data_IF_143747983314
#
_entry.id   IF_143747983314
#
_cell.length_a   1.000
_cell.length_b   1.000
_cell.length_c   1.000
_cell.angle_alpha   90.00
_cell.angle_beta   90.00
_cell.angle_gamma   90.00
#
_symmetry.space_group_name_H-M   'P 1'
#
loop_
_entity.id
_entity.type
_entity.pdbx_description
1 polymer ?
#
# COMPACT_ATOMS: atom_id res chain seq x y z
N UNK A 1 -22.95 -5.43 -0.22
CA UNK A 1 -22.53 -5.99 -1.10
C UNK A 1 -23.50 -5.11 -2.27
N UNK A 2 -22.55 -4.73 -3.31
CA UNK A 2 -23.55 -4.16 -4.42
C UNK A 2 -23.99 -5.64 -5.54
N UNK A 3 -25.53 -5.46 -6.11
CA UNK A 3 -26.16 -6.65 -7.13
C UNK A 3 -24.75 -6.92 -8.10
N UNK A 4 -24.50 -8.01 -8.12
CA UNK A 4 -23.68 -8.24 -9.15
C UNK A 4 -22.27 -8.19 -8.90
N UNK A 5 -21.94 -8.02 -7.81
CA UNK A 5 -20.54 -7.94 -7.28
C UNK A 5 -20.09 -9.27 -6.38
N UNK A 6 -18.82 -10.07 -6.68
CA UNK A 6 -18.60 -11.54 -6.49
C UNK A 6 -17.70 -11.65 -5.76
N UNK A 7 -17.60 -12.23 -4.87
CA UNK A 7 -16.26 -12.06 -3.91
C UNK A 7 -15.77 -13.60 -4.08
N UNK A 8 -14.50 -13.85 -4.39
CA UNK A 8 -14.14 -15.48 -4.17
C UNK A 8 -13.58 -15.62 -2.99
N UNK A 9 -13.96 -17.12 -2.37
CA UNK A 9 -13.36 -17.04 -0.87
C UNK A 9 -12.31 -16.65 -0.53
N UNK A 10 -11.23 -17.01 -1.28
CA UNK A 10 -9.41 -17.13 -1.20
C UNK A 10 -9.13 -15.88 -1.58
N UNK A 11 -9.84 -14.47 -2.09
CA UNK A 11 -9.46 -13.35 -2.84
C UNK A 11 -8.28 -12.59 -1.84
N UNK A 12 -9.24 -11.89 -1.07
CA UNK A 12 -8.61 -11.04 -0.04
C UNK A 12 -7.64 -11.35 0.86
N UNK A 13 -6.64 -10.43 1.26
CA UNK A 13 -6.48 -10.91 2.97
C UNK A 13 -6.73 -10.26 3.77
N UNK A 14 -7.99 -10.09 3.69
CA UNK A 14 -8.92 -9.72 5.00
C UNK A 14 -9.99 -9.70 5.06
N UNK A 15 -11.10 -9.81 6.33
CA UNK A 15 -12.31 -10.26 6.19
C UNK A 15 -13.57 -9.21 5.52
N UNK A 16 -14.36 -9.90 4.86
CA UNK A 16 -15.41 -9.27 4.08
C UNK A 16 -15.45 -7.74 4.91
N UNK A 17 -15.49 -7.76 6.25
CA UNK A 17 -16.23 -6.89 7.54
C UNK A 17 -15.18 -5.57 6.93
N UNK A 18 -14.03 -5.93 6.78
CA UNK A 18 -12.87 -4.88 7.01
C UNK A 18 -12.87 -4.00 5.46
N UNK A 19 -12.89 -5.23 4.66
CA UNK A 19 -13.60 -4.62 3.04
C UNK A 19 -14.37 -3.70 2.64
N UNK A 20 -14.95 -3.78 3.52
CA UNK A 20 -16.57 -2.93 3.34
C UNK A 20 -16.46 -1.42 4.28
N UNK A 21 -15.53 -1.68 5.57
CA UNK A 21 -15.10 -0.46 6.13
C UNK A 21 -14.51 0.54 5.01
N UNK A 22 -13.28 -0.52 4.36
CA UNK A 22 -12.32 0.35 3.45
C UNK A 22 -13.45 1.14 2.17
N UNK A 23 -14.38 0.20 1.83
CA UNK A 23 -15.01 1.36 0.70
C UNK A 23 -15.78 1.92 1.38
N UNK A 24 -16.35 2.22 2.62
CA UNK A 24 -17.38 2.92 2.72
C UNK A 24 -16.63 4.28 3.35
N UNK A 25 -15.00 4.54 3.58
CA UNK A 25 -14.10 5.21 3.92
C UNK A 25 -14.31 5.89 2.38
N UNK A 26 -13.93 5.36 1.65
CA UNK A 26 -13.39 5.46 -0.09
C UNK A 26 -14.79 5.77 -0.54
N UNK A 27 -15.85 6.02 -0.22
CA UNK A 27 -17.02 6.47 -0.47
C UNK A 27 -17.05 7.61 0.37
N UNK A 28 -17.34 8.19 1.44
CA UNK A 28 -17.53 9.08 1.59
C UNK A 28 -16.40 9.97 1.98
N UNK A 29 -14.95 9.84 2.14
CA UNK A 29 -13.76 10.65 1.84
C UNK A 29 -13.53 11.05 0.38
N UNK A 30 -13.83 10.16 -0.93
CA UNK A 30 -13.25 10.02 -2.02
C UNK A 30 -13.81 9.77 -3.11
N UNK A 31 -15.65 9.25 -3.29
CA UNK A 31 -16.21 9.32 -4.28
C UNK A 31 -16.15 10.06 -5.09
N UNK A 32 -15.61 11.53 -5.50
CA UNK A 32 -15.71 12.43 -6.21
C UNK A 32 -14.24 12.72 -6.68
N UNK A 33 -13.46 12.30 -6.29
CA UNK A 33 -12.00 12.28 -6.82
C UNK A 33 -11.89 11.04 -7.72
N UNK A 34 -10.00 11.20 -8.58
CA UNK A 34 -9.69 10.43 -9.74
C UNK A 34 -9.51 9.07 -8.54
N UNK A 35 -9.46 8.00 -9.37
CA UNK A 35 -8.63 6.68 -9.09
C UNK A 35 -7.44 6.73 -8.66
N UNK A 36 -6.82 7.59 -8.67
CA UNK A 36 -5.47 7.93 -7.91
C UNK A 36 -5.50 8.37 -6.89
N UNK A 37 -6.48 9.78 -6.90
CA UNK A 37 -7.06 9.92 -5.03
C UNK A 37 -7.67 9.42 -4.18
N UNK A 38 -8.63 8.31 -4.56
CA UNK A 38 -9.06 7.24 -4.40
C UNK A 38 -8.28 5.85 -3.47
N UNK A 39 -7.13 5.73 -4.54
CA UNK A 39 -6.17 4.62 -3.74
C UNK A 39 -5.63 5.45 -2.70
N UNK A 40 -5.28 6.79 -3.27
CA UNK A 40 -4.42 7.46 -1.88
C UNK A 40 -4.95 7.28 -0.55
N UNK A 41 -6.34 7.85 -0.54
CA UNK A 41 -7.10 7.81 0.98
C UNK A 41 -7.08 6.32 1.30
N UNK A 42 -7.48 5.28 0.20
CA UNK A 42 -7.53 3.79 0.61
C UNK A 42 -6.22 3.61 1.55
N UNK A 43 -5.01 3.60 0.66
CA UNK A 43 -4.01 3.44 1.51
C UNK A 43 -3.29 4.10 2.89
N UNK A 44 -3.38 5.37 2.91
CA UNK A 44 -3.66 5.82 4.52
C UNK A 44 -4.28 5.35 5.23
N UNK A 45 -5.56 4.58 4.99
CA UNK A 45 -6.03 3.68 6.28
C UNK A 45 -5.01 2.24 5.84
N UNK A 46 -4.56 1.67 5.40
CA UNK A 46 -3.68 0.71 5.14
C UNK A 46 -2.13 0.81 5.95
N UNK A 47 -1.76 2.20 5.32
CA UNK A 47 -0.61 2.37 5.93
C UNK A 47 -0.22 2.61 7.87
N UNK A 48 -1.82 2.97 8.40
CA UNK A 48 -1.78 2.91 9.98
C UNK A 48 -2.02 2.06 10.15
N UNK A 49 -2.95 0.39 9.37
CA UNK A 49 -2.83 -0.60 10.17
C UNK A 49 -1.51 -1.25 10.26
N UNK A 50 -0.67 -0.61 9.32
CA UNK A 50 0.43 -1.87 9.33
C UNK A 50 1.41 -0.82 10.49
N UNK A 51 0.94 0.18 10.84
CA UNK A 51 2.19 1.40 11.91
C UNK A 51 1.61 1.11 13.28
N UNK A 52 2.51 0.51 14.34
CA UNK A 52 2.23 0.12 15.69
C UNK A 52 1.63 0.88 16.79
N UNK A 53 1.61 2.46 15.93
CA UNK A 53 0.47 3.54 16.58
C UNK A 53 -1.10 3.48 16.05
N UNK A 54 -0.76 2.75 15.52
CA UNK A 54 -2.58 2.98 15.40
C UNK A 54 -3.46 1.51 15.52
N UNK A 55 -4.69 1.17 15.57
CA UNK A 55 -4.78 0.36 15.64
C UNK A 55 -4.59 -0.49 13.86
N UNK A 56 -5.05 -2.15 14.81
CA UNK A 56 -4.25 -2.90 13.72
C UNK A 56 -4.99 -3.70 12.33
N UNK A 57 -6.50 -3.03 12.83
CA UNK A 57 -7.58 -3.25 11.82
C UNK A 57 -8.18 -2.62 11.00
N UNK A 58 -8.53 -2.69 9.80
CA UNK A 58 -9.37 -1.59 8.92
C UNK A 58 -10.05 -1.00 9.32
N UNK A 59 -11.54 -1.79 10.02
CA UNK A 59 -12.90 -1.03 10.98
C UNK A 59 -12.25 0.16 11.83
N UNK A 60 -11.23 -0.66 12.73
CA UNK A 60 -11.07 0.00 13.91
C UNK A 60 -10.08 1.42 13.45
N UNK A 61 -9.53 1.66 12.19
CA UNK A 61 -8.82 2.32 11.95
C UNK A 61 -9.72 4.15 11.03
N UNK A 62 -10.46 3.18 10.71
CA UNK A 62 -11.97 3.47 9.88
C UNK A 62 -12.81 4.54 11.36
N UNK A 63 -12.92 3.47 12.47
CA UNK A 63 -13.91 3.99 13.49
C UNK A 63 -13.18 4.77 14.68
N UNK A 64 -11.74 5.57 14.52
CA UNK A 64 -10.70 5.93 15.04
C UNK A 64 -11.29 7.08 15.98
N UNK A 65 -11.28 6.86 17.10
CA UNK A 65 -11.50 8.45 18.19
C UNK A 65 -13.19 8.52 17.81
N UNK A 66 -13.85 7.53 18.11
CA UNK A 66 -15.29 7.59 17.80
C UNK A 66 -16.31 7.76 19.27
N UNK A 67 -15.58 7.55 20.26
CA UNK A 67 -16.36 7.29 21.26
C UNK A 67 -15.36 8.12 22.70
N UNK A 68 -14.45 8.80 22.19
CA UNK A 68 -13.56 9.26 23.02
C UNK A 68 -13.32 10.67 23.00
N UNK A 69 -14.06 11.52 23.02
CA UNK A 69 -14.27 13.11 23.20
C UNK A 69 -13.33 13.48 21.98
N UNK A 70 -12.81 12.92 21.37
CA UNK A 70 -11.75 13.45 20.43
C UNK A 70 -12.33 13.33 18.81
N UNK A 71 -11.70 14.18 18.28
CA UNK A 71 -11.96 14.42 16.68
C UNK A 71 -12.02 12.92 15.77
N UNK A 72 -13.06 12.52 15.47
CA UNK A 72 -13.03 11.25 14.74
C UNK A 72 -11.76 11.35 13.59
N UNK A 73 -11.37 10.45 13.43
CA UNK A 73 -9.88 10.53 11.80
C UNK A 73 -10.82 10.54 10.61
N UNK A 74 -11.90 9.80 10.34
CA UNK A 74 -12.77 10.42 9.02
C UNK A 74 -14.19 10.81 9.71
N UNK A 75 -14.43 12.21 9.35
CA UNK A 75 -14.93 13.13 9.47
C UNK A 75 -16.41 12.31 9.84
N UNK A 76 -17.21 11.51 8.79
CA UNK A 76 -18.17 11.18 8.26
C UNK A 76 -18.92 10.14 8.97
N UNK A 77 -18.08 9.63 9.79
CA UNK A 77 -18.02 8.87 10.89
C UNK A 77 -19.03 9.28 12.32
N UNK A 78 -18.53 10.63 12.18
CA UNK A 78 -19.12 11.46 13.45
C UNK A 78 -20.23 12.79 13.18
N UNK A 79 -20.28 12.70 12.05
CA UNK A 79 -20.97 14.15 11.68
C UNK A 79 -22.49 13.93 12.34
N UNK A 80 -22.82 12.64 12.32
CA UNK A 80 -24.86 12.95 12.95
C UNK A 80 -25.31 12.55 11.48
N UNK A 81 -24.92 11.62 10.45
CA UNK A 81 -24.85 11.25 9.12
C UNK A 81 -25.53 10.17 9.13
N UNK A 82 -25.93 9.72 7.94
CA UNK A 82 -26.08 8.62 7.78
C UNK A 82 -25.04 7.78 6.68
N UNK A 83 -24.72 7.06 7.88
CA UNK A 83 -23.46 6.03 6.84
C UNK A 83 -24.19 5.62 5.45
N UNK A 84 -25.02 5.02 5.34
CA UNK A 84 -25.84 4.08 4.31
C UNK A 84 -25.36 5.10 2.88
N UNK A 85 -24.75 3.87 1.96
CA UNK A 85 -24.35 4.38 0.37
C UNK A 85 -25.73 4.91 -0.11
N UNK A 86 -25.95 5.79 -0.60
CA UNK A 86 -27.37 6.19 -1.40
C UNK A 86 -27.32 5.99 -2.79
N UNK A 87 -26.11 6.69 -3.49
CA UNK A 87 -25.68 6.80 -5.22
C UNK A 87 -25.00 5.16 -5.28
N UNK A 88 -25.94 4.27 -5.52
CA UNK A 88 -25.64 2.87 -6.10
C UNK A 88 -24.45 2.95 -6.84
N UNK A 89 -24.14 3.45 -8.02
CA UNK A 89 -23.09 3.39 -8.98
C UNK A 89 -21.72 4.33 -7.84
N UNK A 90 -21.78 5.14 -7.22
CA UNK A 90 -20.37 5.16 -6.63
C UNK A 90 -19.97 4.33 -5.49
N UNK A 91 -21.15 3.79 -4.74
CA UNK A 91 -21.05 2.59 -3.77
C UNK A 91 -20.41 1.22 -4.28
N UNK A 92 -20.84 1.12 -5.57
CA UNK A 92 -20.46 -0.48 -6.51
C UNK A 92 -18.83 0.09 -6.83
N UNK A 93 -18.73 1.06 -7.24
CA UNK A 93 -17.07 1.61 -7.48
C UNK A 93 -16.22 1.91 -6.10
N UNK A 94 -16.73 1.94 -5.18
CA UNK A 94 -16.59 1.76 -3.87
C UNK A 94 -15.89 0.31 -3.11
N UNK A 95 -16.73 -0.53 -3.37
CA UNK A 95 -16.32 -1.41 -3.23
C UNK A 95 -15.65 -2.18 -4.53
N UNK A 96 -15.69 -2.09 -5.43
CA UNK A 96 -14.75 -2.41 -6.73
C UNK A 96 -13.17 -2.29 -6.33
N UNK A 97 -12.82 -0.68 -5.54
CA UNK A 97 -11.84 -0.45 -5.46
C UNK A 97 -10.99 -0.74 -4.16
N UNK A 98 -11.92 -1.19 -3.30
CA UNK A 98 -11.54 -1.64 -2.07
C UNK A 98 -10.96 -3.35 -1.97
N UNK A 99 -11.80 -3.96 -3.36
CA UNK A 99 -11.11 -5.07 -3.40
C UNK A 99 -10.43 -5.55 -4.39
N UNK A 100 -10.16 -4.74 -4.89
CA UNK A 100 -8.57 -4.12 -5.74
C UNK A 100 -7.68 -4.15 -5.20
N UNK A 101 -7.55 -3.00 -4.09
CA UNK A 101 -6.34 -2.97 -3.11
C UNK A 101 -6.27 -3.74 -2.47
N UNK A 102 -7.31 -4.77 -1.56
CA UNK A 102 -7.50 -5.95 -0.41
C UNK A 102 -6.97 -6.80 -0.96
N UNK A 103 -6.65 -7.19 -2.26
CA UNK A 103 -6.57 -8.71 -3.02
C UNK A 103 -5.14 -9.05 -2.91
N UNK A 104 -5.21 -10.85 -2.27
CA UNK A 104 -3.84 -11.19 -2.16
C UNK A 104 -2.67 -10.90 -3.21
N UNK A 105 -2.85 -10.87 -4.86
CA UNK A 105 -2.64 -10.26 -6.02
C UNK A 105 -2.07 -9.00 -5.79
N UNK A 106 -2.57 -8.09 -5.47
CA UNK A 106 -2.76 -6.79 -5.34
C UNK A 106 -1.58 -6.05 -5.84
N UNK A 107 -1.45 -5.61 -7.39
CA UNK A 107 -0.38 -4.70 -7.46
C UNK A 107 -0.32 -3.44 -7.63
N UNK A 108 -1.72 -2.76 -6.86
CA UNK A 108 -1.94 -1.67 -6.57
C UNK A 108 -1.01 -0.77 -5.76
N UNK A 109 -0.08 -0.19 -6.34
CA UNK A 109 1.01 1.09 -5.43
C UNK A 109 0.38 1.95 -4.29
N UNK A 110 1.56 2.12 -3.44
CA UNK A 110 0.99 3.41 -2.54
C UNK A 110 1.23 4.64 -3.82
N UNK A 111 0.39 5.65 -4.22
CA UNK A 111 0.85 6.90 -4.74
C UNK A 111 1.25 8.10 -3.60
N UNK A 112 1.04 7.97 -2.32
CA UNK A 112 1.37 8.79 -1.22
C UNK A 112 2.75 8.55 -0.21
N UNK A 113 3.30 7.65 -1.22
CA UNK A 113 4.96 7.24 -0.10
C UNK A 113 4.65 7.32 1.00
N UNK A 114 3.47 6.41 1.92
CA UNK A 114 3.67 5.79 3.34
C UNK A 114 2.81 7.12 4.47
N UNK A 115 2.04 8.34 3.14
CA UNK A 115 1.22 8.84 4.30
C UNK A 115 0.10 7.85 5.22
N UNK A 116 0.35 8.68 6.54
CA UNK A 116 -0.83 8.48 7.63
C UNK A 116 -1.88 9.64 8.05
N UNK A 117 -1.33 10.50 6.97
CA UNK A 117 -2.63 11.87 7.72
C UNK A 117 -2.61 12.52 6.03
N UNK A 118 -3.96 13.23 5.59
CA UNK A 118 -4.36 13.60 5.19
C UNK A 118 -5.03 15.07 5.17
N UNK A 119 -5.77 16.10 4.53
CA UNK A 119 -6.60 17.04 4.74
C UNK A 119 -6.98 17.23 2.69
N UNK A 120 -8.24 17.81 3.58
CA UNK A 120 -8.45 18.66 2.01
C UNK A 120 -7.80 20.45 1.63
N UNK A 121 -7.79 20.72 0.33
CA UNK A 121 -6.93 22.23 0.53
C UNK A 121 -8.15 22.96 1.05
N UNK A 122 -9.29 22.51 1.45
CA UNK A 122 -10.52 23.76 1.81
C UNK A 122 -10.43 23.63 2.92
N UNK A 123 -8.99 23.33 4.19
CA UNK A 123 -8.49 23.86 5.26
C UNK A 123 -7.37 23.57 5.73
N UNK A 124 -6.90 24.43 6.71
CA UNK A 124 -5.71 24.60 6.92
C UNK A 124 -5.28 23.97 8.46
N UNK A 125 -5.39 22.46 8.81
CA UNK A 125 -5.15 22.11 10.42
C UNK A 125 -3.99 22.27 11.01
N UNK A 126 -3.97 22.90 12.03
CA UNK A 126 -2.64 23.20 12.89
C UNK A 126 -1.78 22.25 13.09
N UNK A 127 -1.92 21.50 13.02
CA UNK A 127 -1.05 19.92 13.36
C UNK A 127 -0.37 19.95 11.89
N UNK A 128 -0.34 19.83 10.76
CA UNK A 128 -0.36 19.91 9.02
C UNK A 128 0.88 20.73 9.39
N UNK A 129 1.11 21.48 9.65
CA UNK A 129 2.08 22.75 10.08
C UNK A 129 3.65 21.80 10.84
N UNK A 130 3.40 20.95 11.48
CA UNK A 130 4.52 20.14 12.01
C UNK A 130 4.79 18.63 11.43
N UNK A 131 4.53 18.26 10.00
CA UNK A 131 4.16 17.26 9.65
C UNK A 131 5.25 17.22 7.92
N UNK A 132 5.96 16.39 7.58
CA UNK A 132 6.06 15.83 5.97
C UNK A 132 5.31 15.88 5.25
N UNK A 133 4.97 17.20 4.40
CA UNK A 133 4.04 16.80 3.32
C UNK A 133 4.61 15.61 2.33
N UNK A 134 3.65 14.94 1.93
CA UNK A 134 4.58 14.02 1.02
C UNK A 134 3.97 14.16 -0.61
N UNK A 135 2.72 14.90 -0.68
CA UNK A 135 2.76 15.08 -2.17
C UNK A 135 0.49 15.86 -2.26
N UNK A 136 0.04 16.26 -3.24
CA UNK A 136 -0.74 16.28 -3.21
C UNK A 136 -1.21 15.59 -4.39
N UNK A 137 -2.56 15.02 -4.03
CA UNK A 137 -3.54 13.77 -5.10
C UNK A 137 -4.43 15.14 -4.84
N UNK A 138 -5.38 14.88 -5.99
CA UNK A 138 -6.49 15.66 -6.33
C UNK A 138 -6.89 16.75 -5.32
N UNK A 139 -7.98 17.40 -4.65
CA UNK A 139 -8.11 17.55 -3.55
C UNK A 139 -7.31 17.19 -2.34
N UNK A 140 -6.66 16.54 -2.15
CA UNK A 140 -5.73 16.21 -0.90
C UNK A 140 -4.55 16.43 -0.67
N UNK A 141 -4.07 16.57 0.20
CA UNK A 141 -3.04 17.27 0.70
C UNK A 141 -2.35 16.12 1.97
N UNK A 142 -1.36 15.23 1.83
CA UNK A 142 -0.98 13.83 2.23
C UNK A 142 0.37 14.49 2.68
N UNK A 143 0.37 13.95 4.14
CA UNK A 143 1.23 13.69 5.24
C UNK A 143 1.99 12.39 5.97
N UNK A 144 3.56 12.44 6.04
CA UNK A 144 4.20 11.58 7.00
C UNK A 144 4.85 12.14 7.94
N UNK A 145 5.52 11.29 8.95
CA UNK A 145 6.49 12.23 9.68
C UNK A 145 7.91 11.45 9.71
N UNK A 146 8.63 12.47 9.87
CA UNK A 146 10.25 11.72 10.02
C UNK A 146 10.49 10.30 10.54
N UNK A 147 10.06 9.84 11.51
CA UNK A 147 9.98 8.60 12.03
C UNK A 147 9.57 7.83 11.05
N UNK A 148 7.70 7.69 10.12
CA UNK A 148 7.44 7.03 9.06
C UNK A 148 8.49 6.80 7.99
N UNK A 149 9.22 8.01 7.91
CA UNK A 149 10.27 7.95 6.65
C UNK A 149 11.08 7.44 6.78
N UNK A 150 11.36 6.70 8.33
CA UNK A 150 12.63 5.63 8.40
C UNK A 150 12.37 4.42 8.83
N UNK A 151 11.19 4.45 8.75
CA UNK A 151 10.70 2.89 8.54
C UNK A 151 11.37 2.34 7.11
N UNK A 152 12.49 1.16 7.48
CA UNK A 152 12.83 0.54 6.24
C UNK A 152 11.95 0.48 4.85
N UNK A 153 11.77 1.24 3.73
CA UNK A 153 10.88 0.97 2.81
C UNK A 153 12.03 -0.31 2.46
N UNK A 154 10.84 -1.63 1.86
CA UNK A 154 11.68 -2.54 1.18
C UNK A 154 12.14 -1.81 0.05
N UNK A 155 13.51 -1.26 -0.10
CA UNK A 155 14.54 -1.12 -1.30
C UNK A 155 14.76 -2.58 -1.82
N UNK A 156 13.66 -3.37 -2.56
CA UNK A 156 14.47 -3.89 -3.29
C UNK A 156 15.97 -3.97 -3.17
N UNK A 157 17.01 -4.60 -2.60
CA UNK A 157 18.70 -4.30 -3.39
C UNK A 157 18.92 -4.69 -3.95
N UNK A 158 18.81 -3.09 -4.92
CA UNK A 158 19.78 -2.97 -6.25
C UNK A 158 20.72 -2.04 -6.04
N UNK A 159 21.82 -2.96 -5.49
CA UNK A 159 23.52 -2.09 -5.55
C UNK A 159 24.07 -2.95 -4.36
N UNK A 160 25.28 -3.84 -5.07
CA UNK A 160 26.03 -3.32 -5.82
C UNK A 160 26.45 -5.09 -6.38
N UNK A 161 26.66 -4.57 -7.83
CA UNK A 161 27.82 -5.13 -8.47
C UNK A 161 28.72 -4.78 -8.79
N UNK A 162 29.57 -4.55 -7.86
CA UNK A 162 31.04 -4.25 -7.91
C UNK A 162 31.61 -4.90 -6.80
N UNK A 163 32.31 -6.32 -7.20
CA UNK A 163 33.10 -7.30 -6.29
C UNK A 163 33.10 -8.77 -6.82
N UNK A 164 33.88 -9.36 -7.70
CA UNK A 164 34.07 -10.73 -8.12
C UNK A 164 33.56 -12.18 -7.28
N UNK A 165 33.24 -12.83 -8.15
CA UNK A 165 33.57 -14.38 -7.68
C UNK A 165 32.90 -15.27 -6.54
N UNK A 166 31.60 -15.24 -6.93
CA UNK A 166 31.23 -16.45 -5.66
C UNK A 166 30.39 -17.23 -7.28
N UNK A 167 30.48 -17.74 -8.36
CA UNK A 167 29.96 -18.97 -9.05
C UNK A 167 30.76 -19.76 -9.40
N UNK A 168 31.17 -20.43 -8.14
CA UNK A 168 31.49 -22.13 -8.70
C UNK A 168 31.07 -22.44 -7.12
N UNK A 169 30.08 -23.38 -6.90
CA UNK A 169 30.13 -24.37 -6.21
C UNK A 169 28.44 -25.53 -5.76
N UNK A 170 27.81 -24.95 -6.98
CA UNK A 170 26.56 -25.86 -7.19
C UNK A 170 26.75 -26.42 -8.29
N UNK A 171 26.23 -27.50 -8.63
CA UNK A 171 26.29 -28.75 -9.91
C UNK A 171 28.03 -29.31 -9.48
N UNK A 172 28.40 -30.56 -8.74
CA UNK A 172 29.62 -31.62 -9.43
C UNK A 172 28.83 -32.72 -8.34
N UNK A 173 27.78 -33.06 -8.88
CA UNK A 173 27.99 -34.39 -8.97
C UNK A 173 27.20 -34.96 -10.21
N UNK A 174 28.00 -35.80 -10.94
CA UNK A 174 27.55 -36.82 -11.83
C UNK A 174 29.06 -37.17 -12.36
N UNK A 175 30.01 -37.98 -12.10
CA UNK A 175 30.82 -38.27 -12.55
C UNK A 175 30.77 -38.53 -13.77
N UNK A 176 31.80 -38.40 -14.77
CA UNK A 176 32.26 -38.87 -16.15
C UNK A 176 34.21 -38.82 -15.99
N UNK A 177 34.50 -39.70 -16.50
CA UNK A 177 35.87 -39.76 -16.10
C UNK A 177 36.72 -39.40 -17.15
N UNK A 178 37.96 -38.64 -16.96
CA UNK A 178 38.84 -37.93 -17.37
C UNK A 178 39.81 -39.24 -18.46
N UNK A 179 40.20 -38.23 -19.82
CA UNK A 179 41.43 -39.16 -20.51
C UNK A 179 42.00 -37.56 -21.73
N UNK A 180 42.97 -37.44 -21.61
CA UNK A 180 43.68 -36.07 -21.57
C UNK A 180 44.15 -36.08 -23.33
N UNK A 181 45.01 -34.72 -23.22
CA UNK A 181 45.83 -34.14 -24.42
C UNK A 181 46.22 -34.19 -25.78
N UNK A 182 46.02 -32.90 -26.41
CA UNK A 182 46.93 -32.61 -27.12
C UNK A 182 47.49 -31.35 -27.27
N UNK A 183 48.15 -30.59 -26.11
CA UNK A 183 48.71 -29.34 -26.00
C UNK A 183 49.68 -28.92 -27.94
N UNK A 184 49.27 -27.80 -28.70
CA UNK A 184 50.42 -27.49 -29.60
C UNK A 184 50.56 -25.46 -29.16
N UNK A 185 51.16 -25.08 -27.89
CA UNK A 185 51.78 -23.68 -28.08
C UNK A 185 52.71 -24.02 -28.79
N UNK A 186 52.21 -22.30 -29.93
CA UNK A 186 53.66 -22.20 -29.90
C UNK A 186 55.19 -21.66 -29.52
N UNK A 187 56.34 -21.87 -29.76
CA UNK A 187 57.46 -21.49 -29.38
C UNK A 187 58.19 -20.76 -30.62
N UNK A 188 58.71 -20.19 -30.59
CA UNK A 188 59.38 -18.99 -31.84
C UNK A 188 60.64 -19.33 -32.30
N UNK A 189 61.58 -18.82 -33.12
CA UNK A 189 62.42 -18.38 -33.40
C UNK A 189 62.92 -17.75 -34.57
N UNK A 190 62.91 -16.36 -35.28
CA UNK A 190 64.35 -16.02 -35.55
C UNK A 190 63.83 -14.70 -36.43
#
# INVERSE_FOLDING_TARGET
>A
MPEGVRLAPASLTVSKNEMLCLALNDYWEARGESLRGRVAVAQVVLNRVKDPRFPNSICEVVSQNNSNGKACQFSWYCDGRSDVPTDKRAWRSSVLLAMSVLRRDSTVMDPTHGALWFHTKAVNPPWSRQMDRTGRIDNHIFYTDNRARQAPVLQTATRDLAGGSLVADLFADAGVKSSPAARQGLTGSK
#
